data_IF_806485192460
#
_entry.id   IF_806485192460
#
_cell.length_a   1.000
_cell.length_b   1.000
_cell.length_c   1.000
_cell.angle_alpha   90.00
_cell.angle_beta   90.00
_cell.angle_gamma   90.00
#
_symmetry.space_group_name_H-M   'P 1'
#
loop_
_entity.id
_entity.type
_entity.pdbx_description
1 polymer ?
#
# COMPACT_ATOMS: atom_id res chain seq x y z
N UNK A 1 -18.33 -4.26 14.84
CA UNK A 1 -16.95 -3.27 14.35
C UNK A 1 -16.39 -4.00 13.76
N UNK A 2 -15.86 -3.77 12.49
CA UNK A 2 -15.15 -4.98 11.39
C UNK A 2 -13.90 -5.06 12.48
N UNK A 3 -12.89 -6.06 11.74
CA UNK A 3 -12.30 -6.25 12.69
C UNK A 3 -11.06 -6.75 11.03
N UNK A 4 -9.74 -6.54 10.90
CA UNK A 4 -8.71 -7.15 9.79
C UNK A 4 -8.38 -8.34 10.67
N UNK A 5 -8.59 -9.48 9.81
CA UNK A 5 -8.20 -11.15 9.99
C UNK A 5 -6.78 -11.13 9.25
N UNK A 6 -5.71 -11.10 10.41
CA UNK A 6 -4.17 -11.35 9.65
C UNK A 6 -4.12 -12.78 8.87
N UNK A 7 -4.64 -13.42 9.45
CA UNK A 7 -4.92 -15.28 8.98
C UNK A 7 -5.63 -15.24 7.37
N UNK A 8 -6.21 -14.54 7.16
CA UNK A 8 -6.93 -14.43 6.23
C UNK A 8 -6.18 -14.93 4.93
N UNK A 9 -6.85 -15.86 3.94
CA UNK A 9 -5.26 -15.92 2.72
C UNK A 9 -5.79 -14.89 1.69
N UNK A 10 -7.02 -14.76 1.39
CA UNK A 10 -7.05 -13.04 0.40
C UNK A 10 -6.27 -12.06 1.15
N UNK A 11 -6.30 -11.86 2.45
CA UNK A 11 -5.19 -10.60 2.66
C UNK A 11 -3.46 -11.01 2.55
N UNK A 12 -3.25 -12.04 2.57
CA UNK A 12 -1.58 -12.48 3.09
C UNK A 12 -1.41 -12.10 0.94
N UNK A 13 -2.30 -12.95 0.27
CA UNK A 13 -1.82 -12.65 -1.34
C UNK A 13 -2.74 -11.37 -1.58
N UNK A 14 -2.57 -10.66 -1.00
CA UNK A 14 -2.77 -8.91 -1.18
C UNK A 14 -1.50 -8.78 -1.28
N UNK A 15 -0.97 -8.78 -0.10
CA UNK A 15 0.09 -8.17 0.63
C UNK A 15 1.13 -8.72 -0.45
N UNK A 16 1.30 -9.92 -0.84
CA UNK A 16 2.57 -10.79 -1.66
C UNK A 16 2.45 -10.11 -2.89
N UNK A 17 1.29 -9.65 -3.41
CA UNK A 17 1.11 -9.46 -4.88
C UNK A 17 1.57 -7.92 -5.37
N UNK A 18 0.57 -7.24 -4.22
CA UNK A 18 1.43 -5.78 -4.36
C UNK A 18 2.69 -5.82 -3.60
N UNK A 19 3.89 -6.67 -3.19
CA UNK A 19 4.85 -6.44 -2.72
C UNK A 19 5.46 -6.14 -4.46
N UNK A 20 5.40 -7.70 -4.94
CA UNK A 20 5.99 -8.23 -5.94
C UNK A 20 5.80 -7.30 -7.28
N UNK A 21 4.44 -6.59 -7.24
CA UNK A 21 4.56 -5.67 -8.45
C UNK A 21 5.27 -4.30 -8.21
N UNK A 22 5.78 -4.12 -6.86
CA UNK A 22 6.60 -3.39 -6.50
C UNK A 22 7.94 -3.23 -6.45
N UNK A 23 8.41 -4.70 -6.93
CA UNK A 23 9.74 -5.24 -6.86
C UNK A 23 10.58 -4.92 -5.87
N UNK A 24 9.52 -5.62 -4.41
CA UNK A 24 10.22 -5.46 -3.52
C UNK A 24 10.65 -4.30 -2.65
N UNK A 25 10.26 -3.19 -3.41
CA UNK A 25 11.22 -1.65 -3.12
C UNK A 25 9.68 -0.43 -2.38
N UNK A 26 10.57 -0.03 -1.90
CA UNK A 26 9.76 1.34 -1.14
C UNK A 26 9.09 2.06 -2.52
N UNK A 27 8.40 2.06 -2.77
CA UNK A 27 7.68 3.21 -3.45
C UNK A 27 7.78 4.92 -3.64
N UNK A 28 7.71 5.29 -2.29
CA UNK A 28 8.29 6.72 -1.77
C UNK A 28 8.92 7.64 -2.59
N UNK A 29 8.67 8.38 -3.44
CA UNK A 29 9.98 9.19 -4.19
C UNK A 29 11.27 9.52 -3.76
N UNK A 30 12.06 8.94 -4.59
CA UNK A 30 13.65 8.98 -3.91
C UNK A 30 13.91 7.92 -2.54
N UNK A 31 12.66 7.19 -2.40
CA UNK A 31 13.14 6.19 -1.62
C UNK A 31 14.25 4.70 -2.01
N UNK A 32 13.38 3.86 -2.64
CA UNK A 32 14.13 2.87 -2.90
C UNK A 32 14.41 1.82 -2.17
N UNK A 33 14.31 2.03 -0.98
CA UNK A 33 14.22 1.51 0.26
C UNK A 33 14.01 -0.31 0.09
N UNK A 34 14.80 -1.35 0.63
CA UNK A 34 14.49 -2.72 0.53
C UNK A 34 14.16 -3.70 2.27
N UNK A 35 14.30 -2.74 3.07
CA UNK A 35 14.04 -3.20 4.31
C UNK A 35 12.84 -2.78 4.55
N UNK A 36 12.52 -3.61 5.94
CA UNK A 36 10.81 -3.43 6.64
C UNK A 36 9.86 -2.95 5.83
N UNK A 37 10.03 -3.67 4.55
CA UNK A 37 8.41 -3.21 3.75
C UNK A 37 7.15 -3.65 4.22
N UNK A 38 6.48 -2.26 3.92
CA UNK A 38 5.07 -2.59 4.86
C UNK A 38 4.14 -2.29 3.39
N UNK A 39 2.57 -2.81 3.46
CA UNK A 39 1.75 -2.44 2.49
C UNK A 39 0.72 -1.82 3.03
N UNK A 40 0.56 -0.35 2.04
CA UNK A 40 0.01 0.65 2.79
C UNK A 40 -1.52 0.45 2.61
N UNK A 41 -2.46 0.35 2.52
CA UNK A 41 -3.88 0.47 2.22
C UNK A 41 -4.06 1.83 1.32
N UNK A 42 -4.13 2.21 0.04
CA UNK A 42 -4.24 3.63 -0.04
C UNK A 42 -5.74 4.33 0.09
N UNK A 43 -6.79 3.36 -0.01
CA UNK A 43 -7.64 4.10 0.75
C UNK A 43 -8.42 2.83 2.20
N UNK A 44 -8.83 3.74 2.93
CA UNK A 44 -9.06 3.20 4.49
C UNK A 44 -9.58 1.64 4.16
N UNK A 45 -9.25 0.95 5.28
CA UNK A 45 -9.72 -0.53 5.19
C UNK A 45 -11.43 -0.28 5.60
N UNK A 46 -11.67 0.68 6.75
CA UNK A 46 -13.12 0.82 6.98
C UNK A 46 -13.54 1.76 5.97
N UNK A 47 -13.29 2.29 5.37
CA UNK A 47 -13.72 3.28 4.65
C UNK A 47 -14.45 2.73 3.23
N UNK A 48 -13.45 1.68 2.58
CA UNK A 48 -13.39 1.21 1.25
C UNK A 48 -13.75 -0.13 1.41
N UNK A 49 -14.42 -0.89 2.16
CA UNK A 49 -14.76 -1.98 2.16
C UNK A 49 -14.35 -2.87 0.91
N UNK A 50 -14.97 -2.72 -0.39
CA UNK A 50 -14.99 -3.25 -1.83
C UNK A 50 -13.76 -3.09 -2.49
N UNK A 51 -12.71 -2.43 -2.27
CA UNK A 51 -11.52 -2.27 -2.36
C UNK A 51 -10.37 -2.68 -1.38
N UNK A 52 -10.81 -3.58 -0.17
CA UNK A 52 -9.81 -3.79 0.47
C UNK A 52 -8.34 -5.04 -0.01
N UNK A 53 -8.90 -5.32 -1.18
CA UNK A 53 -7.63 -6.44 -1.51
C UNK A 53 -8.16 -6.60 -3.03
N UNK A 54 -7.98 -5.23 -3.36
CA UNK A 54 -7.65 -4.34 -4.92
C UNK A 54 -6.34 -3.92 -4.88
N UNK A 55 -5.75 -4.87 -6.23
CA UNK A 55 -4.07 -4.99 -6.54
C UNK A 55 -3.40 -3.20 -6.54
N UNK A 56 -4.94 -2.82 -7.40
CA UNK A 56 -4.89 -1.04 -6.99
C UNK A 56 -4.99 -0.23 -6.16
N UNK A 57 -5.46 -0.69 -4.63
CA UNK A 57 -5.44 -0.20 -3.43
C UNK A 57 -4.25 -0.30 -2.59
N UNK A 58 -3.73 -1.01 -2.45
CA UNK A 58 -2.10 -0.83 -2.04
C UNK A 58 -1.15 -0.27 -2.81
N UNK A 59 -0.06 0.16 -1.82
CA UNK A 59 1.48 0.30 -2.33
C UNK A 59 2.98 0.14 -1.12
N UNK A 60 3.77 -0.33 -1.56
CA UNK A 60 4.58 -0.84 -0.69
C UNK A 60 5.68 0.42 -0.60
N UNK A 61 5.71 0.37 1.11
CA UNK A 61 6.25 1.53 1.52
C UNK A 61 7.18 1.16 2.72
N UNK A 62 8.45 1.83 3.02
CA UNK A 62 9.18 1.13 4.11
C UNK A 62 8.91 1.60 5.54
N UNK A 63 8.68 0.87 6.33
CA UNK A 63 8.47 1.45 7.59
C UNK A 63 8.85 2.90 8.25
N UNK A 64 9.75 3.65 7.77
CA UNK A 64 10.32 4.96 7.94
C UNK A 64 9.40 5.92 6.82
N UNK A 65 8.87 5.49 5.43
CA UNK A 65 8.31 6.36 5.10
C UNK A 65 6.69 6.63 5.03
N UNK A 66 5.86 4.85 5.48
CA UNK A 66 4.79 4.62 6.47
C UNK A 66 4.68 5.56 7.31
N UNK A 67 5.82 5.49 8.51
CA UNK A 67 5.28 6.38 9.65
C UNK A 67 5.60 7.82 9.03
N UNK A 68 5.88 8.28 8.15
CA UNK A 68 5.71 9.85 7.50
C UNK A 68 3.93 10.29 7.38
N UNK A 69 3.32 9.21 7.13
CA UNK A 69 1.70 9.75 6.67
C UNK A 69 1.32 9.31 8.12
N UNK A 70 1.48 8.62 9.08
CA UNK A 70 0.77 8.12 9.91
C UNK A 70 0.02 9.76 10.36
N UNK A 71 -1.19 9.63 10.82
CA UNK A 71 -2.45 10.20 11.04
C UNK A 71 -2.81 11.15 9.71
N UNK A 72 -1.95 11.11 8.67
CA UNK A 72 -2.64 12.04 7.85
C UNK A 72 -2.95 11.27 6.24
N UNK A 73 -3.07 9.87 6.50
CA UNK A 73 -3.34 9.08 4.93
C UNK A 73 -4.26 9.24 4.03
N UNK A 74 -5.45 9.97 4.39
CA UNK A 74 -6.34 10.37 3.43
C UNK A 74 -5.88 11.36 2.83
N UNK A 75 -4.76 12.37 2.97
CA UNK A 75 -3.74 13.59 2.77
C UNK A 75 -3.30 12.81 1.32
N UNK A 76 -2.36 11.67 1.08
CA UNK A 76 -2.10 10.86 0.01
C UNK A 76 -2.69 10.00 -0.41
N UNK A 77 -3.83 10.17 -0.74
CA UNK A 77 -4.43 9.17 -1.27
C UNK A 77 -4.62 9.03 -3.03
N UNK A 78 -4.58 10.94 -3.10
CA UNK A 78 -4.14 11.07 -4.69
C UNK A 78 -2.50 10.68 -5.10
N UNK A 79 -2.22 11.26 -4.12
CA UNK A 79 -0.26 11.05 -4.49
C UNK A 79 -0.32 9.35 -4.60
N UNK A 80 -0.76 8.76 -3.79
CA UNK A 80 -0.16 7.40 -4.02
C UNK A 80 -0.64 7.04 -5.58
N UNK A 81 -2.09 7.43 -5.82
CA UNK A 81 -2.58 7.03 -6.79
C UNK A 81 -2.06 7.34 -7.95
N UNK A 82 -1.42 8.48 -8.62
CA UNK A 82 -0.50 8.91 -9.24
C UNK A 82 0.95 8.64 -9.42
N UNK A 83 1.32 7.74 -8.08
CA UNK A 83 2.71 6.80 -8.41
C UNK A 83 2.57 5.71 -9.02
N UNK A 84 1.20 4.77 -9.07
CA UNK A 84 0.84 3.83 -9.41
C UNK A 84 0.74 4.12 -10.71
N UNK A 85 -0.25 5.05 -10.97
CA UNK A 85 -0.45 5.64 -12.62
C UNK A 85 0.84 5.76 -13.04
N UNK A 86 2.13 5.99 -12.63
CA UNK A 86 3.13 6.49 -13.15
C UNK A 86 3.91 5.11 -13.57
N UNK A 87 3.98 4.61 -12.25
CA UNK A 87 4.87 3.00 -12.52
C UNK A 87 3.98 2.12 -13.57
N UNK A 88 2.77 1.96 -13.58
CA UNK A 88 1.94 1.44 -14.69
C UNK A 88 2.51 1.83 -16.51
N UNK A 89 2.97 2.82 -16.42
CA UNK A 89 3.02 3.44 -17.88
C UNK A 89 5.26 2.57 -18.29
N UNK A 90 4.95 2.51 -17.24
CA UNK A 90 7.40 1.90 -17.44
C UNK A 90 7.16 0.85 -18.24
#
# INVERSE_FOLDING_TARGET
>A
MYRRDWSDPAYAKWRKDIRKRDRYKCQWPGCGGKKRLEVHHIKRWSSAPGLRYSINNGITLCRSCHQKIKGSEENYEAFFLKILEWNARK
#
